data_IF_886540726502
#
_entry.id   IF_886540726502
#
_cell.length_a   1.000
_cell.length_b   1.000
_cell.length_c   1.000
_cell.angle_alpha   90.00
_cell.angle_beta   90.00
_cell.angle_gamma   90.00
#
_symmetry.space_group_name_H-M   'P 1'
#
loop_
_entity.id
_entity.type
_entity.pdbx_description
1 polymer ?
#
# COMPACT_ATOMS: atom_id res chain seq x y z
N UNK A 1 17.40 -0.96 5.85
CA UNK A 1 17.96 -1.29 6.64
C UNK A 1 19.11 -1.54 5.54
N UNK A 2 20.26 -0.88 4.99
CA UNK A 2 21.02 -1.71 3.90
C UNK A 2 22.51 -1.00 4.58
N UNK A 3 22.73 -2.48 4.73
CA UNK A 3 24.15 -2.64 5.60
C UNK A 3 25.16 -2.60 4.21
N UNK A 4 26.10 -1.23 3.73
CA UNK A 4 27.19 -1.44 3.31
C UNK A 4 28.02 -2.36 3.94
N UNK A 5 28.72 -3.12 2.79
CA UNK A 5 30.05 -3.18 3.10
C UNK A 5 30.18 -4.35 1.50
N UNK A 6 31.47 -4.19 1.05
CA UNK A 6 32.59 -4.36 -0.23
C UNK A 6 32.15 -4.53 -1.21
N UNK A 7 32.91 -3.51 -2.12
CA UNK A 7 32.96 -3.20 -3.61
C UNK A 7 31.58 -2.87 -4.35
N UNK A 8 31.07 -1.49 -3.59
CA UNK A 8 30.49 -0.16 -4.54
C UNK A 8 29.21 -1.12 -5.25
N UNK A 9 29.03 -2.42 -5.04
CA UNK A 9 28.02 -2.77 -6.22
C UNK A 9 26.90 -3.23 -5.39
N UNK A 10 25.15 -2.27 -5.62
CA UNK A 10 24.12 -2.59 -4.81
C UNK A 10 23.79 -3.79 -5.43
N UNK A 11 23.94 -4.50 -4.39
CA UNK A 11 23.47 -6.48 -4.07
C UNK A 11 21.91 -6.01 -3.51
N UNK A 12 20.57 -6.39 -4.24
CA UNK A 12 19.58 -6.09 -3.40
C UNK A 12 19.69 -7.15 -2.48
N UNK A 13 19.51 -6.70 -1.02
CA UNK A 13 18.80 -7.94 0.16
C UNK A 13 17.11 -7.36 0.33
N UNK A 14 16.27 -8.65 0.05
CA UNK A 14 15.03 -8.38 0.12
C UNK A 14 14.34 -9.34 1.28
N UNK A 15 15.84 -9.49 2.34
CA UNK A 15 15.55 -10.47 3.59
C UNK A 15 15.00 -9.58 4.80
N UNK A 16 13.55 -9.26 5.09
CA UNK A 16 12.68 -8.86 6.38
C UNK A 16 13.73 -9.46 7.84
N UNK A 17 14.06 -8.11 8.42
CA UNK A 17 15.14 -8.45 9.42
C UNK A 17 13.70 -9.41 11.03
N UNK A 18 12.86 -8.79 10.62
CA UNK A 18 11.76 -9.37 11.02
C UNK A 18 11.30 -11.21 11.54
N UNK A 19 11.28 -11.03 10.25
CA UNK A 19 10.80 -12.64 10.12
C UNK A 19 11.75 -13.83 9.21
N UNK A 20 12.71 -13.35 8.63
CA UNK A 20 13.87 -13.76 7.84
C UNK A 20 13.26 -13.70 6.18
N UNK A 21 11.95 -13.30 6.03
CA UNK A 21 11.08 -13.68 5.02
C UNK A 21 11.53 -12.71 3.68
N UNK A 22 10.96 -12.90 2.55
CA UNK A 22 11.88 -12.17 1.66
C UNK A 22 10.31 -10.62 0.98
N UNK A 23 10.99 -9.71 1.10
CA UNK A 23 10.32 -8.79 1.59
C UNK A 23 10.79 -8.33 -0.25
N UNK A 24 9.48 -8.33 -0.71
CA UNK A 24 9.08 -8.00 -2.07
C UNK A 24 8.61 -6.58 -2.72
N UNK A 25 8.05 -5.50 -1.86
CA UNK A 25 7.37 -4.50 -2.60
C UNK A 25 8.38 -3.31 -2.45
N UNK A 26 9.72 -3.34 -2.01
CA UNK A 26 10.49 -2.37 -2.21
C UNK A 26 11.05 -2.38 -3.71
N UNK A 27 11.25 -3.31 -4.37
CA UNK A 27 11.97 -3.62 -5.25
C UNK A 27 11.05 -3.53 -6.39
N UNK A 28 10.12 -3.52 -6.51
CA UNK A 28 8.45 -3.37 -7.27
C UNK A 28 7.93 -2.02 -7.41
N UNK A 29 8.20 -1.63 -6.47
CA UNK A 29 7.91 0.23 -6.17
C UNK A 29 9.30 0.57 -6.79
N UNK A 30 10.27 0.65 -6.77
CA UNK A 30 11.55 0.95 -7.50
C UNK A 30 11.55 0.99 -8.55
N UNK A 31 11.07 -0.56 -9.55
CA UNK A 31 10.82 -0.57 -11.12
C UNK A 31 9.34 0.36 -11.13
N UNK A 32 8.91 0.45 -10.35
CA UNK A 32 7.16 1.73 -10.61
C UNK A 32 7.76 2.93 -10.73
N UNK A 33 8.56 3.22 -10.01
CA UNK A 33 9.20 4.67 -9.75
C UNK A 33 9.79 5.06 -10.95
N UNK A 34 10.94 4.02 -11.18
CA UNK A 34 11.97 4.13 -12.72
C UNK A 34 11.49 4.37 -13.84
N UNK A 35 9.83 3.86 -13.87
CA UNK A 35 9.19 3.83 -15.29
C UNK A 35 8.32 5.28 -15.39
N UNK A 36 8.44 5.94 -14.09
CA UNK A 36 7.15 7.32 -14.40
C UNK A 36 8.09 7.99 -13.89
N UNK A 37 9.46 7.95 -13.84
CA UNK A 37 10.76 9.30 -13.97
C UNK A 37 10.72 9.56 -14.80
N UNK A 38 11.08 10.87 -15.22
CA UNK A 38 11.59 11.14 -16.42
C UNK A 38 13.07 12.11 -16.33
N UNK A 39 13.78 11.75 -15.71
CA UNK A 39 15.36 11.97 -15.76
C UNK A 39 15.82 11.03 -16.17
N UNK A 40 15.95 11.35 -17.59
CA UNK A 40 16.96 10.55 -18.11
C UNK A 40 18.27 9.68 -18.18
N UNK A 41 18.98 10.84 -17.16
CA UNK A 41 20.11 10.68 -16.96
C UNK A 41 20.60 9.70 -15.68
N UNK A 42 19.86 9.89 -14.66
CA UNK A 42 19.75 8.67 -13.68
C UNK A 42 19.41 7.76 -14.16
N UNK A 43 18.16 7.71 -14.92
CA UNK A 43 18.06 6.26 -15.19
C UNK A 43 18.80 5.39 -16.27
N UNK A 44 20.18 6.28 -17.32
CA UNK A 44 21.11 5.80 -18.20
C UNK A 44 22.12 5.12 -16.66
N UNK A 45 22.59 6.02 -15.91
CA UNK A 45 23.22 5.60 -14.65
C UNK A 45 22.85 4.20 -13.77
N UNK A 46 21.79 4.48 -13.94
CA UNK A 46 21.28 3.25 -13.16
C UNK A 46 20.29 2.04 -14.28
N UNK A 47 20.63 1.80 -14.95
CA UNK A 47 19.67 1.02 -16.07
C UNK A 47 19.79 -0.51 -15.45
N UNK A 48 21.59 -0.69 -15.50
CA UNK A 48 22.17 -1.97 -15.16
C UNK A 48 21.69 -2.20 -13.55
N UNK A 49 21.36 -1.44 -12.79
CA UNK A 49 20.69 -1.98 -11.30
C UNK A 49 19.21 -2.39 -11.42
N UNK A 50 17.92 -1.24 -12.27
CA UNK A 50 16.75 -1.78 -12.95
C UNK A 50 16.57 -3.10 -13.52
N UNK A 51 18.05 -3.03 -14.54
CA UNK A 51 17.21 -4.31 -15.22
C UNK A 51 17.81 -5.73 -14.47
N UNK A 52 18.93 -5.58 -13.12
CA UNK A 52 19.08 -6.62 -12.07
C UNK A 52 18.03 -6.54 -10.89
N UNK A 53 17.21 -5.90 -11.00
CA UNK A 53 15.95 -5.70 -9.77
C UNK A 53 14.68 -6.52 -10.90
N UNK A 54 14.72 -6.52 -11.90
CA UNK A 54 13.64 -6.89 -12.73
C UNK A 54 13.80 -8.59 -13.22
N UNK A 55 15.15 -8.83 -13.84
CA UNK A 55 15.83 -10.00 -13.99
C UNK A 55 15.18 -11.21 -12.88
N UNK A 56 15.66 -10.34 -11.16
CA UNK A 56 15.69 -11.04 -10.63
C UNK A 56 13.84 -11.72 -10.04
N UNK A 57 12.93 -10.65 -9.81
CA UNK A 57 11.83 -11.32 -10.40
C UNK A 57 11.07 -11.98 -11.59
N UNK A 58 12.10 -11.78 -12.41
CA UNK A 58 11.56 -12.45 -13.66
C UNK A 58 12.07 -13.94 -13.28
N UNK A 59 13.07 -14.36 -12.93
CA UNK A 59 13.46 -15.75 -13.45
C UNK A 59 13.11 -16.11 -11.92
N UNK A 60 12.21 -15.22 -10.82
CA UNK A 60 12.63 -16.28 -9.66
C UNK A 60 10.65 -16.54 -9.46
N UNK A 61 9.92 -16.04 -10.32
CA UNK A 61 8.54 -16.03 -9.82
C UNK A 61 7.46 -15.92 -11.58
N UNK A 62 8.49 -15.50 -12.53
CA UNK A 62 8.44 -15.75 -13.86
C UNK A 62 6.52 -14.76 -13.87
N UNK A 63 5.28 -15.34 -14.84
CA UNK A 63 4.42 -14.67 -14.60
C UNK A 63 3.56 -15.36 -13.59
N UNK A 64 3.96 -16.07 -12.50
CA UNK A 64 2.97 -16.29 -11.45
C UNK A 64 3.06 -15.45 -10.54
N UNK A 65 2.29 -15.46 -9.48
CA UNK A 65 1.71 -14.80 -8.22
C UNK A 65 2.94 -14.78 -6.92
N UNK A 66 3.37 -13.40 -6.55
CA UNK A 66 4.33 -13.41 -5.53
C UNK A 66 3.73 -14.15 -4.45
N UNK A 67 4.25 -15.23 -3.69
CA UNK A 67 4.18 -15.47 -2.39
C UNK A 67 5.11 -15.01 -1.35
N UNK A 68 5.10 -14.37 -0.02
CA UNK A 68 5.53 -13.73 1.08
C UNK A 68 5.14 -14.21 1.93
N UNK A 69 6.26 -14.22 3.19
CA UNK A 69 6.06 -15.03 4.53
C UNK A 69 5.27 -13.48 5.24
N UNK A 70 5.30 -14.36 6.36
CA UNK A 70 4.80 -13.04 7.58
C UNK A 70 5.58 -12.30 7.61
N UNK A 71 4.76 -10.50 8.03
CA UNK A 71 5.91 -9.27 7.82
C UNK A 71 6.70 -9.00 6.87
N UNK A 72 6.37 -9.73 5.72
CA UNK A 72 6.78 -8.89 4.50
C UNK A 72 6.46 -8.02 3.48
N UNK A 73 5.30 -7.79 3.27
CA UNK A 73 4.77 -6.25 2.92
C UNK A 73 4.54 -5.38 4.22
N UNK A 74 4.09 -4.03 3.30
CA UNK A 74 3.66 -3.05 3.77
C UNK A 74 3.30 -3.30 5.51
N UNK A 75 2.39 -3.67 5.62
CA UNK A 75 1.58 -3.86 6.70
C UNK A 75 2.36 -4.86 7.59
N UNK A 76 3.55 -4.76 7.87
CA UNK A 76 4.24 -5.50 8.74
C UNK A 76 3.68 -5.82 10.23
N UNK A 77 2.90 -5.13 10.56
CA UNK A 77 2.13 -5.37 11.88
C UNK A 77 1.22 -6.75 12.19
N UNK A 78 0.68 -6.71 10.75
CA UNK A 78 -0.16 -8.23 10.52
C UNK A 78 0.10 -9.31 10.04
N UNK A 79 -0.22 -10.19 10.22
CA UNK A 79 0.77 -11.87 10.05
C UNK A 79 -0.04 -12.82 9.09
N UNK A 80 0.34 -12.31 7.69
CA UNK A 80 -0.49 -12.29 6.13
C UNK A 80 0.69 -13.26 5.69
N UNK A 81 0.42 -14.37 5.32
CA UNK A 81 1.34 -15.19 4.55
C UNK A 81 0.15 -15.95 3.49
N UNK A 82 1.84 -15.86 2.46
CA UNK A 82 0.59 -16.62 0.95
C UNK A 82 0.87 -15.81 0.04
N UNK A 83 -0.24 -15.11 -0.83
CA UNK A 83 -0.01 -13.94 -2.02
C UNK A 83 -0.87 -12.92 -1.29
N UNK A 84 -0.33 -11.78 -0.80
CA UNK A 84 -0.64 -10.68 -0.34
C UNK A 84 -1.67 -10.11 -2.08
N UNK A 85 -2.72 -8.88 -1.80
CA UNK A 85 -3.02 -8.30 -2.95
C UNK A 85 -2.02 -7.23 -3.38
N UNK A 86 -1.78 -6.40 -2.34
CA UNK A 86 -0.79 -5.47 -2.41
C UNK A 86 0.85 -5.75 -2.90
N UNK A 87 1.17 -6.58 -2.57
CA UNK A 87 2.81 -7.18 -3.03
C UNK A 87 2.56 -7.44 -5.03
N UNK A 88 1.47 -8.19 -5.30
CA UNK A 88 1.08 -8.77 -6.46
C UNK A 88 0.33 -7.73 -7.59
N UNK A 89 -0.42 -6.52 -6.44
CA UNK A 89 -0.83 -5.20 -7.44
C UNK A 89 0.77 -4.87 -8.08
N UNK A 90 1.69 -4.20 -7.04
CA UNK A 90 2.76 -3.82 -7.19
C UNK A 90 3.70 -4.70 -8.29
N UNK A 91 3.19 -6.28 -8.22
CA UNK A 91 4.11 -6.44 -9.49
C UNK A 91 3.82 -6.76 -10.60
N UNK A 92 2.38 -6.61 -10.88
CA UNK A 92 1.73 -6.43 -12.25
C UNK A 92 2.15 -5.20 -12.70
N UNK A 93 1.97 -4.08 -11.35
CA UNK A 93 2.22 -2.38 -12.11
C UNK A 93 3.90 -2.44 -12.68
N UNK A 94 4.26 -3.09 -11.74
CA UNK A 94 6.12 -3.24 -12.27
C UNK A 94 6.11 -3.41 -13.89
N UNK A 95 5.92 -4.73 -13.64
CA UNK A 95 5.93 -5.54 -14.93
C UNK A 95 4.85 -5.27 -16.09
N UNK A 96 4.07 -5.13 -16.01
CA UNK A 96 2.76 -4.98 -17.14
C UNK A 96 1.83 -6.14 -17.63
N UNK A 97 2.61 -7.13 -17.44
CA UNK A 97 1.46 -8.72 -17.68
C UNK A 97 0.09 -8.85 -17.60
N UNK A 98 0.20 -9.01 -18.56
CA UNK A 98 -1.70 -9.28 -18.78
C UNK A 98 -2.26 -10.47 -17.89
N UNK A 99 -1.47 -11.30 -17.71
CA UNK A 99 -1.26 -12.84 -17.46
C UNK A 99 -1.41 -12.96 -15.70
N UNK A 100 -0.31 -11.69 -15.12
CA UNK A 100 -0.46 -11.26 -13.68
C UNK A 100 -1.89 -10.55 -13.85
N UNK A 101 -2.46 -9.96 -14.20
CA UNK A 101 -3.68 -9.04 -13.90
C UNK A 101 -4.58 -10.18 -14.11
N UNK A 102 -4.47 -11.30 -15.21
CA UNK A 102 -6.19 -12.26 -15.03
C UNK A 102 -6.06 -12.88 -13.08
N UNK A 103 -4.23 -13.03 -13.53
CA UNK A 103 -4.23 -14.03 -11.98
C UNK A 103 -4.56 -13.38 -10.76
N UNK A 104 -4.70 -11.95 -10.68
CA UNK A 104 -4.99 -11.21 -9.33
C UNK A 104 -6.39 -11.24 -9.37
N UNK A 105 -7.23 -11.43 -10.64
CA UNK A 105 -8.25 -10.75 -10.27
C UNK A 105 -9.54 -12.12 -10.29
N UNK A 106 -8.42 -13.41 -10.55
CA UNK A 106 -9.55 -14.72 -10.35
C UNK A 106 -8.87 -14.92 -9.24
N UNK A 107 -7.92 -15.06 -8.53
CA UNK A 107 -7.48 -15.47 -6.99
C UNK A 107 -8.30 -14.69 -5.66
N UNK A 108 -8.47 -12.95 -6.56
CA UNK A 108 -8.76 -12.07 -5.45
C UNK A 108 -9.84 -11.31 -5.30
N UNK A 109 -10.56 -11.19 -6.48
CA UNK A 109 -12.06 -10.94 -6.77
C UNK A 109 -12.86 -11.74 -5.79
N UNK A 110 -13.98 -11.36 -4.72
CA UNK A 110 -14.51 -11.85 -4.25
C UNK A 110 -16.41 -11.91 -4.56
N UNK A 111 -16.40 -10.72 -5.70
CA UNK A 111 -17.79 -10.12 -6.37
C UNK A 111 -18.01 -9.03 -5.95
N UNK A 112 -17.14 -8.44 -4.81
CA UNK A 112 -17.70 -7.60 -3.86
C UNK A 112 -16.36 -5.92 -3.77
N UNK A 113 -15.27 -6.76 -3.89
CA UNK A 113 -13.85 -5.96 -3.45
C UNK A 113 -12.61 -7.08 -3.57
N UNK A 114 -11.79 -6.37 -3.83
CA UNK A 114 -10.06 -7.97 -3.82
C UNK A 114 -10.13 -7.96 -2.40
N UNK A 115 -9.94 -9.40 -2.46
CA UNK A 115 -9.62 -9.78 -0.89
C UNK A 115 -8.29 -9.78 -0.34
N UNK A 116 -8.00 -9.46 0.85
CA UNK A 116 -6.59 -9.15 1.05
C UNK A 116 -5.13 -10.22 1.12
N UNK A 117 -5.38 -10.73 1.42
CA UNK A 117 -4.59 -12.15 1.17
C UNK A 117 -5.32 -13.77 0.43
N UNK A 118 -4.47 -14.77 -0.06
CA UNK A 118 -4.71 -16.20 -0.12
C UNK A 118 -3.49 -16.74 0.01
N UNK A 119 -3.94 -17.76 1.20
CA UNK A 119 -3.02 -18.48 1.39
C UNK A 119 -3.02 -20.01 1.13
N UNK A 120 -3.94 -20.90 2.36
CA UNK A 120 -4.59 -22.11 2.09
C UNK A 120 -6.05 -21.63 1.24
N UNK A 121 -6.63 -20.58 1.72
CA UNK A 121 -8.21 -20.44 1.29
C UNK A 121 -7.62 -18.66 0.96
N UNK A 122 -8.67 -17.93 0.31
CA UNK A 122 -8.63 -16.80 0.42
C UNK A 122 -9.54 -16.35 1.73
N UNK A 123 -8.69 -15.11 1.86
CA UNK A 123 -9.35 -14.61 3.65
C UNK A 123 -9.74 -13.51 2.79
N UNK A 124 -11.07 -12.93 3.41
CA UNK A 124 -11.89 -11.95 2.63
C UNK A 124 -12.41 -10.84 3.35
N UNK A 125 -10.71 -10.02 4.04
CA UNK A 125 -10.90 -8.76 4.26
C UNK A 125 -10.36 -7.96 3.50
N UNK A 126 -10.96 -6.87 3.84
CA UNK A 126 -11.08 -5.38 2.77
C UNK A 126 -10.28 -4.64 3.37
N UNK A 127 -8.89 -4.32 2.86
CA UNK A 127 -7.61 -3.99 2.66
C UNK A 127 -7.51 -2.67 2.21
N UNK A 128 -8.29 -1.04 2.52
CA UNK A 128 -8.44 -0.16 2.30
C UNK A 128 -7.34 0.08 1.06
N UNK A 129 -6.16 0.32 1.55
CA UNK A 129 -4.77 0.57 0.68
C UNK A 129 -4.87 -0.55 -0.64
N UNK A 130 -4.87 -1.13 -0.89
CA UNK A 130 -4.13 -2.01 -2.02
C UNK A 130 -5.49 -2.39 -2.57
N UNK A 131 -6.86 -2.12 -2.56
CA UNK A 131 -7.76 -1.95 -2.75
C UNK A 131 -8.02 -0.76 -3.60
N UNK A 132 -7.60 0.57 -2.96
CA UNK A 132 -7.75 1.99 -3.62
C UNK A 132 -6.37 1.95 -4.47
N UNK A 133 -5.24 0.63 -4.40
CA UNK A 133 -4.17 1.26 -5.85
C UNK A 133 -4.66 -0.19 -6.82
N UNK A 134 -5.55 -1.27 -6.76
CA UNK A 134 -5.95 -1.64 -7.88
C UNK A 134 -6.69 -0.51 -8.33
N UNK A 135 -7.67 0.06 -8.08
CA UNK A 135 -8.40 1.03 -8.93
C UNK A 135 -7.55 2.24 -9.48
N UNK A 136 -6.32 2.91 -8.66
CA UNK A 136 -5.28 3.91 -9.04
C UNK A 136 -4.52 3.49 -10.31
N UNK A 137 -4.18 1.84 -10.19
CA UNK A 137 -3.39 1.77 -11.25
C UNK A 137 -4.10 1.00 -12.47
N UNK A 138 -5.38 1.14 -12.48
CA UNK A 138 -6.65 0.39 -13.48
C UNK A 138 -6.37 -1.05 -13.20
N UNK A 139 -5.97 -2.00 -12.47
CA UNK A 139 -6.13 -3.16 -12.11
C UNK A 139 -7.97 -3.41 -12.03
N UNK A 140 -8.76 -2.96 -11.39
CA UNK A 140 -9.86 -2.64 -11.07
C UNK A 140 -10.57 -2.22 -12.76
N UNK A 141 -12.03 -2.88 -13.02
CA UNK A 141 -12.67 -2.63 -14.23
C UNK A 141 -13.27 -1.28 -13.46
N UNK A 142 -14.55 -0.57 -14.32
CA UNK A 142 -15.34 0.21 -13.65
C UNK A 142 -16.27 -0.01 -12.95
N UNK A 143 -17.01 -0.96 -13.07
CA UNK A 143 -17.96 -1.85 -12.87
C UNK A 143 -16.91 -2.12 -10.96
N UNK A 144 -15.97 -2.79 -11.17
CA UNK A 144 -15.32 -3.64 -9.78
C UNK A 144 -14.87 -1.98 -9.60
N UNK A 145 -14.46 -0.95 -9.71
CA UNK A 145 -14.15 -0.33 -8.97
C UNK A 145 -14.93 0.83 -8.11
N UNK A 146 -16.13 0.73 -8.60
CA UNK A 146 -17.58 1.25 -8.19
C UNK A 146 -18.26 0.57 -7.18
N UNK A 147 -17.94 -0.48 -7.30
CA UNK A 147 -18.22 -1.55 -5.99
C UNK A 147 -17.36 -1.63 -4.98
N UNK A 148 -16.09 -1.52 -4.93
CA UNK A 148 -15.08 -1.15 -3.89
C UNK A 148 -15.14 -0.02 -3.28
N UNK A 149 -15.13 1.18 -4.24
CA UNK A 149 -15.60 2.08 -3.51
C UNK A 149 -16.66 2.51 -2.43
N UNK A 150 -17.83 1.82 -3.08
CA UNK A 150 -19.09 1.73 -2.48
C UNK A 150 -18.94 0.74 -1.02
N UNK A 151 -18.12 0.03 -1.02
CA UNK A 151 -17.77 -0.99 0.33
C UNK A 151 -16.96 -0.15 1.49
N UNK A 152 -15.79 0.90 0.52
CA UNK A 152 -15.05 1.32 1.59
C UNK A 152 -16.17 2.30 2.07
N UNK A 153 -16.59 2.97 1.17
CA UNK A 153 -17.60 4.40 1.75
C UNK A 153 -18.67 4.11 2.72
N UNK A 154 -19.08 2.45 2.84
CA UNK A 154 -20.17 1.84 3.82
C UNK A 154 -19.29 1.50 4.74
N UNK A 155 -18.09 1.09 5.13
CA UNK A 155 -17.61 0.19 6.23
C UNK A 155 -15.97 0.77 6.80
N UNK A 156 -15.62 1.48 6.06
CA UNK A 156 -14.18 2.09 6.28
C UNK A 156 -14.10 3.76 6.07
N UNK A 157 -15.12 4.20 5.51
CA UNK A 157 -14.90 6.07 5.65
C UNK A 157 -15.29 6.36 7.53
N UNK A 158 -14.19 6.80 7.83
CA UNK A 158 -14.02 7.50 9.15
C UNK A 158 -14.70 8.96 9.49
N UNK A 159 -15.32 9.42 8.30
CA UNK A 159 -15.27 11.14 8.39
C UNK A 159 -14.27 11.52 7.52
N UNK A 160 -13.23 11.56 7.68
CA UNK A 160 -12.07 12.50 6.74
C UNK A 160 -10.74 11.53 6.33
N UNK A 161 -10.86 10.09 6.28
CA UNK A 161 -9.79 8.97 5.64
C UNK A 161 -10.64 7.54 6.45
N UNK A 162 -9.83 6.48 5.10
CA UNK A 162 -10.65 5.63 5.22
C UNK A 162 -9.69 4.75 6.95
N UNK A 163 -10.26 3.95 7.42
CA UNK A 163 -9.58 2.96 8.47
C UNK A 163 -8.61 2.04 7.04
N UNK A 164 -8.10 0.76 7.98
CA UNK A 164 -6.87 0.39 6.94
C UNK A 164 -7.87 -0.82 6.25
N UNK A 165 -8.17 -1.60 7.09
CA UNK A 165 -9.18 -2.88 7.02
C UNK A 165 -10.71 -3.11 7.25
N UNK A 166 -11.47 -4.26 7.20
CA UNK A 166 -12.94 -4.48 7.31
C UNK A 166 -12.93 -5.56 7.47
N UNK A 167 -13.33 -6.63 8.16
CA UNK A 167 -13.09 -6.50 9.77
C UNK A 167 -11.79 -6.07 9.90
N UNK A 168 -11.98 -6.01 11.58
CA UNK A 168 -10.62 -5.96 11.67
C UNK A 168 -10.43 -7.53 11.77
N UNK A 169 -8.66 -7.73 11.66
CA UNK A 169 -8.42 -8.81 11.72
C UNK A 169 -8.38 -9.28 13.05
N UNK A 170 -8.48 -10.74 13.44
CA UNK A 170 -8.61 -11.36 14.81
C UNK A 170 -7.07 -10.93 15.50
N UNK A 171 -7.09 -11.08 16.92
CA UNK A 171 -6.10 -10.46 17.85
C UNK A 171 -4.64 -11.63 17.48
N UNK A 172 -4.87 -12.99 16.84
CA UNK A 172 -4.04 -14.04 16.76
C UNK A 172 -3.26 -13.54 15.68
N UNK A 173 -3.63 -12.82 14.73
CA UNK A 173 -2.82 -12.42 13.26
C UNK A 173 -2.12 -11.23 13.83
N UNK A 174 -1.94 -10.54 15.05
CA UNK A 174 -1.40 -9.19 15.50
C UNK A 174 -0.07 -9.96 16.12
N UNK A 175 1.16 -9.83 15.45
CA UNK A 175 2.61 -10.18 16.88
C UNK A 175 2.00 -10.07 18.20
N UNK A 176 2.47 -10.79 19.24
CA UNK A 176 2.11 -10.42 20.63
C UNK A 176 3.12 -9.51 21.29
N UNK A 177 3.83 -8.94 20.58
CA UNK A 177 4.75 -7.72 20.74
C UNK A 177 4.32 -6.66 20.55
N UNK A 178 3.41 -6.73 19.51
CA UNK A 178 2.44 -5.06 19.00
C UNK A 178 1.17 -5.16 20.45
N UNK A 179 0.71 -6.17 20.96
CA UNK A 179 -0.06 -5.90 22.17
C UNK A 179 0.71 -5.74 23.06
N UNK A 180 2.18 -5.93 24.07
CA UNK A 180 2.46 -5.54 25.09
C UNK A 180 2.97 -4.07 25.06
N UNK A 181 3.46 -3.56 23.62
CA UNK A 181 3.79 -2.18 23.47
C UNK A 181 2.55 -1.39 23.08
N UNK A 182 1.29 -1.58 23.19
CA UNK A 182 -0.01 -1.06 22.70
C UNK A 182 -0.29 -0.38 21.65
N UNK A 183 0.17 -1.52 20.57
CA UNK A 183 0.24 -0.94 18.69
C UNK A 183 -0.77 -2.33 18.67
N UNK A 184 -1.20 -2.98 18.81
CA UNK A 184 -2.47 -3.99 18.53
C UNK A 184 -2.91 -3.64 17.43
N UNK A 185 -3.13 -2.29 17.30
CA UNK A 185 -4.24 -1.55 16.22
C UNK A 185 -3.61 -0.78 14.73
N UNK A 186 -2.39 -0.79 15.31
CA UNK A 186 -1.16 -0.43 14.11
C UNK A 186 -1.42 -0.63 12.57
N UNK A 187 -2.06 -1.74 12.11
CA UNK A 187 -2.52 -2.11 11.08
C UNK A 187 -3.96 -2.60 10.89
N UNK A 188 -4.83 -2.62 12.36
CA UNK A 188 -5.94 -2.83 12.67
C UNK A 188 -6.76 -1.72 12.99
N UNK A 189 -6.77 -0.94 12.89
CA UNK A 189 -7.47 0.27 13.80
C UNK A 189 -6.90 1.38 13.74
N UNK A 190 -5.76 2.20 13.81
CA UNK A 190 -5.02 2.89 13.44
C UNK A 190 -5.58 3.81 12.07
N UNK A 191 -5.60 5.12 12.07
CA UNK A 191 -5.64 5.76 10.60
C UNK A 191 -4.54 6.58 10.23
N UNK A 192 -4.31 5.74 8.84
CA UNK A 192 -3.22 6.07 7.96
C UNK A 192 -3.55 7.19 6.96
N UNK A 193 -2.96 8.01 6.40
CA UNK A 193 -3.13 9.00 5.48
C UNK A 193 -3.39 8.42 4.22
N UNK A 194 -2.46 7.40 4.12
CA UNK A 194 -2.47 6.63 2.77
C UNK A 194 -3.95 6.40 2.22
N UNK A 195 -4.52 5.77 3.11
CA UNK A 195 -5.82 5.03 2.29
C UNK A 195 -6.81 5.83 1.62
N UNK A 196 -6.78 7.15 2.92
CA UNK A 196 -7.75 8.37 2.22
C UNK A 196 -7.60 8.87 1.31
N UNK A 197 -5.41 9.56 0.86
CA UNK A 197 -5.12 9.81 -0.44
C UNK A 197 -6.09 9.17 -1.71
N UNK A 198 -5.28 7.77 -1.48
CA UNK A 198 -5.93 7.11 -2.56
C UNK A 198 -6.83 6.90 -2.62
N UNK A 199 -8.08 6.86 -1.58
CA UNK A 199 -9.30 6.70 -2.02
C UNK A 199 -9.61 8.04 -2.45
N UNK A 200 -9.66 9.32 -2.28
CA UNK A 200 -9.60 10.57 -3.04
C UNK A 200 -9.24 10.65 -4.69
N UNK A 201 -7.97 9.83 -4.91
CA UNK A 201 -7.67 9.55 -6.17
C UNK A 201 -8.67 8.13 -7.01
N UNK A 202 -8.81 7.02 -6.41
CA UNK A 202 -9.80 6.54 -7.12
C UNK A 202 -10.62 6.94 -7.45
N UNK A 203 -11.64 7.66 -6.65
CA UNK A 203 -13.30 8.40 -6.48
C UNK A 203 -12.48 9.30 -7.66
N UNK A 204 -12.02 10.27 -7.69
CA UNK A 204 -11.65 10.88 -8.95
C UNK A 204 -11.41 10.03 -10.56
N UNK A 205 -10.52 8.85 -10.27
CA UNK A 205 -10.76 7.68 -11.42
C UNK A 205 -11.65 7.37 -11.86
N UNK A 206 -13.19 7.38 -11.42
CA UNK A 206 -14.64 7.05 -11.86
C UNK A 206 -15.29 8.14 -12.01
N UNK A 207 -14.95 9.50 -12.24
CA UNK A 207 -15.60 10.88 -12.72
C UNK A 207 -16.25 11.45 -11.49
N UNK A 208 -15.86 11.16 -10.22
CA UNK A 208 -16.58 11.92 -9.27
C UNK A 208 -15.49 12.65 -8.71
N UNK A 209 -15.20 14.19 -9.23
CA UNK A 209 -14.26 14.88 -9.14
C UNK A 209 -14.64 15.79 -7.92
N UNK A 210 -15.90 16.08 -7.75
CA UNK A 210 -16.41 17.36 -6.46
C UNK A 210 -15.96 16.27 -5.42
N UNK A 211 -16.32 14.86 -5.35
CA UNK A 211 -16.47 13.90 -3.78
C UNK A 211 -14.57 13.96 -3.43
N UNK A 212 -14.18 13.87 -4.64
CA UNK A 212 -12.37 13.35 -4.38
C UNK A 212 -12.08 14.73 -4.06
N UNK A 213 -12.22 15.98 -4.80
CA UNK A 213 -11.65 17.07 -3.88
C UNK A 213 -12.36 16.83 -2.55
N UNK A 214 -13.43 17.08 -2.20
CA UNK A 214 -13.76 17.08 -0.68
C UNK A 214 -13.12 15.84 0.26
N UNK A 215 -12.91 15.03 0.08
CA UNK A 215 -12.25 13.82 0.61
C UNK A 215 -10.48 14.44 0.66
N UNK A 216 -10.09 14.86 -0.04
CA UNK A 216 -8.87 15.60 -0.41
C UNK A 216 -8.58 16.45 0.38
N UNK A 217 -9.62 17.54 0.62
CA UNK A 217 -9.43 18.71 1.51
C UNK A 217 -9.73 18.44 2.87
N UNK A 218 -10.54 17.32 3.30
CA UNK A 218 -11.04 17.14 4.93
C UNK A 218 -9.13 16.49 5.26
N UNK A 219 -8.97 15.60 4.42
CA UNK A 219 -7.00 15.36 4.79
C UNK A 219 -6.06 16.70 4.90
N UNK A 220 -6.35 17.40 3.91
CA UNK A 220 -6.13 18.75 4.48
C UNK A 220 -5.80 19.51 5.52
N UNK A 221 -6.95 19.83 5.77
CA UNK A 221 -7.84 20.30 7.32
C UNK A 221 -6.93 20.00 8.56
N UNK A 222 -6.84 18.54 8.33
CA UNK A 222 -6.12 18.06 9.25
C UNK A 222 -4.73 17.81 9.07
N UNK A 223 -4.06 17.67 8.37
CA UNK A 223 -2.45 18.12 7.84
C UNK A 223 -2.30 19.83 8.67
N UNK A 224 -3.25 20.73 8.31
CA UNK A 224 -3.20 21.91 8.69
C UNK A 224 -3.55 22.25 10.01
N UNK A 225 -3.99 20.96 10.56
CA UNK A 225 -4.47 21.40 11.88
C UNK A 225 -3.48 21.29 13.11
N UNK A 226 -2.78 20.03 12.52
CA UNK A 226 -1.51 19.71 13.50
C UNK A 226 -0.01 20.16 12.85
N UNK A 227 -0.40 21.75 11.31
CA UNK A 227 1.25 21.92 10.90
C UNK A 227 2.09 21.04 10.18
N UNK A 228 1.63 19.76 9.99
CA UNK A 228 2.72 18.80 10.02
C UNK A 228 1.68 17.45 9.54
N UNK A 229 2.61 16.51 8.61
CA UNK A 229 1.95 15.17 8.38
C UNK A 229 2.74 14.01 9.36
N UNK A 230 1.93 13.53 9.87
CA UNK A 230 2.11 12.74 10.93
C UNK A 230 1.50 11.10 10.11
N UNK A 231 2.27 10.37 10.69
CA UNK A 231 2.45 8.52 10.35
C UNK A 231 1.12 8.29 10.83
N UNK A 232 0.60 8.65 11.69
CA UNK A 232 -1.27 7.70 12.25
C UNK A 232 -1.30 8.46 12.75
N UNK A 233 -2.81 8.22 13.20
CA UNK A 233 -3.72 8.70 14.14
C UNK A 233 -4.84 8.20 14.59
N UNK A 234 -5.04 8.00 15.67
CA UNK A 234 -6.17 7.61 16.54
C UNK A 234 -7.62 7.63 15.80
N UNK A 235 -8.77 7.46 15.96
CA UNK A 235 -9.99 6.96 15.18
C UNK A 235 -10.62 8.60 15.76
N UNK A 236 -10.57 9.28 16.77
CA UNK A 236 -10.74 10.16 17.00
C UNK A 236 -10.27 11.68 15.89
N UNK A 237 -8.81 11.93 15.35
CA UNK A 237 -8.05 12.03 14.27
C UNK A 237 -7.09 12.84 14.84
N UNK A 238 -6.62 12.55 16.24
CA UNK A 238 -5.41 13.22 16.90
C UNK A 238 -4.49 12.07 16.32
N UNK A 239 -3.17 13.00 16.23
CA UNK A 239 -1.65 12.16 16.01
C UNK A 239 -1.98 10.83 17.42
N UNK A 240 -1.09 9.78 16.91
CA UNK A 240 -1.10 8.44 17.71
C UNK A 240 0.20 9.04 18.91
N UNK A 241 -0.11 8.92 19.95
CA UNK A 241 0.71 9.60 21.29
C UNK A 241 0.29 8.72 22.51
N UNK A 242 1.26 7.36 22.90
CA UNK A 242 0.86 6.32 24.00
C UNK A 242 2.25 6.28 24.37
N UNK A 243 2.60 5.15 25.38
CA UNK A 243 3.31 5.35 26.40
C UNK A 243 4.46 4.77 25.28
N UNK A 244 4.52 3.82 25.02
CA UNK A 244 5.60 3.18 23.82
C UNK A 244 5.98 3.67 22.72
N UNK A 245 4.83 4.36 21.89
CA UNK A 245 5.05 4.74 20.94
C UNK A 245 4.52 5.97 20.18
N UNK A 246 4.86 6.80 19.88
CA UNK A 246 4.15 8.41 19.26
C UNK A 246 4.68 8.19 17.50
N UNK A 247 3.47 8.67 17.25
CA UNK A 247 3.71 8.30 15.74
C UNK A 247 4.47 9.22 14.96
N UNK A 248 5.17 9.03 14.15
CA UNK A 248 6.17 9.38 13.39
C UNK A 248 5.82 11.25 12.72
N UNK A 249 6.64 12.17 12.99
CA UNK A 249 6.68 13.37 11.82
C UNK A 249 7.79 13.94 12.12
N UNK A 250 8.18 14.51 10.52
CA UNK A 250 7.01 14.54 9.44
C UNK A 250 7.18 13.47 8.80
N UNK A 251 6.21 12.85 8.16
CA UNK A 251 6.25 12.11 7.29
C UNK A 251 6.21 11.63 6.03
N UNK A 252 7.67 11.58 5.59
CA UNK A 252 7.27 12.13 3.97
C UNK A 252 6.51 11.14 3.17
N UNK A 253 6.11 10.11 3.48
CA UNK A 253 5.77 9.12 2.33
C UNK A 253 3.86 9.96 2.35
N UNK A 254 3.05 9.57 3.43
CA UNK A 254 2.40 10.93 3.16
C UNK A 254 1.64 12.24 2.73
N UNK A 255 2.77 12.94 2.86
CA UNK A 255 3.38 14.23 2.29
C UNK A 255 3.17 14.18 0.89
N UNK A 256 4.13 13.31 0.74
CA UNK A 256 4.61 13.03 -1.06
C UNK A 256 3.53 13.01 -1.68
N UNK A 257 3.03 11.63 -1.09
CA UNK A 257 1.55 11.10 -1.39
C UNK A 257 0.43 11.91 -1.80
N UNK A 258 0.03 13.15 -0.75
CA UNK A 258 -1.21 14.09 -0.96
C UNK A 258 -0.43 15.00 -1.98
N UNK A 259 0.57 15.60 -1.85
CA UNK A 259 0.78 16.56 -3.36
C UNK A 259 1.10 15.85 -4.66
N UNK A 260 0.89 14.68 -4.59
CA UNK A 260 0.83 13.97 -5.88
C UNK A 260 -0.80 13.99 -6.18
N UNK A 261 -1.44 13.28 -5.45
CA UNK A 261 -2.75 13.32 -5.29
C UNK A 261 -3.54 14.44 -5.39
N UNK A 262 -3.01 15.92 -4.99
CA UNK A 262 -3.67 16.86 -5.34
C UNK A 262 -2.96 17.66 -6.82
N UNK A 263 -2.23 16.85 -7.08
CA UNK A 263 -1.90 16.88 -8.86
C UNK A 263 -3.11 16.62 -9.79
N UNK A 264 -3.53 15.59 -9.29
CA UNK A 264 -3.93 14.06 -10.11
C UNK A 264 -5.75 14.74 -10.10
N UNK A 265 -6.03 15.41 -8.82
CA UNK A 265 -7.59 15.92 -8.58
C UNK A 265 -7.34 17.48 -9.18
N UNK A 266 -6.90 18.64 -8.90
CA UNK A 266 -7.03 19.64 -8.81
C UNK A 266 -5.73 20.31 -10.14
N UNK A 267 -4.89 19.81 -10.81
CA UNK A 267 -4.21 20.23 -11.53
C UNK A 267 -4.39 19.62 -13.17
N UNK A 268 -5.46 19.33 -13.64
CA UNK A 268 -5.90 18.91 -14.57
C UNK A 268 -7.40 19.18 -15.24
#
# INVERSE_FOLDING_TARGET
PYRIFRRGILTPNFRSIQSGGLVLDGGLMTLIAARRLHDKAFLQKHDAAVKRIRNWYEKRFGNGLLTEWFQCEWADAVLKSGKTLYTNILYWKATGDKSIKEKIVDTFWNGRYFSDWFDYKRQDYFASHPNMLAIVFGLATRQQAIKILDFAKAHCWNGWTLEENYPAYPWWRIPMQNHLVGMADYHNGLLWLQPGILYAVAVNKVGKKREAQYILSEIAKKIAEFQCVYEVYEKNGQPVKRFMYRSEHPFAWSAGLYLWAYRQIFDR
#
